data_IF_221287760657
#
_entry.id   IF_221287760657
#
_cell.length_a   1.000
_cell.length_b   1.000
_cell.length_c   1.000
_cell.angle_alpha   90.00
_cell.angle_beta   90.00
_cell.angle_gamma   90.00
#
_symmetry.space_group_name_H-M   'P 1'
#
loop_
_entity.id
_entity.type
_entity.pdbx_description
1 polymer ?
#
# COMPACT_ATOMS: atom_id res chain seq x y z
N UNK A 1 4.04 -28.13 4.29
CA UNK A 1 2.82 -27.87 3.54
C UNK A 1 2.01 -29.04 3.69
N UNK A 2 0.69 -28.59 4.20
CA UNK A 2 -0.13 -29.23 4.62
C UNK A 2 -1.44 -29.25 4.07
N UNK A 3 -2.00 -30.42 3.98
CA UNK A 3 -3.87 -30.11 3.35
C UNK A 3 -4.72 -29.45 4.48
N UNK A 4 -4.20 -29.61 5.64
CA UNK A 4 -5.45 -28.93 6.72
C UNK A 4 -5.41 -27.57 6.71
N UNK A 5 -4.26 -27.14 6.09
CA UNK A 5 -4.08 -25.36 5.86
C UNK A 5 -4.54 -24.72 4.58
N UNK A 6 -4.68 -25.66 3.37
CA UNK A 6 -5.17 -25.17 2.62
C UNK A 6 -3.41 -25.13 2.02
N UNK A 7 -2.67 -25.42 2.16
CA UNK A 7 -0.76 -24.76 1.65
C UNK A 7 -0.52 -25.23 0.37
N UNK A 8 -0.70 -26.57 0.05
CA UNK A 8 -0.93 -27.38 -1.33
C UNK A 8 -1.32 -26.46 -2.53
N UNK A 9 -2.94 -26.24 -2.57
CA UNK A 9 -3.89 -25.81 -2.90
C UNK A 9 -3.62 -24.15 -3.35
N UNK A 10 -3.22 -23.23 -2.33
CA UNK A 10 -2.68 -22.29 -2.58
C UNK A 10 -1.47 -22.17 -3.64
N UNK A 11 -0.66 -22.85 -2.65
CA UNK A 11 0.62 -22.72 -3.47
C UNK A 11 0.38 -23.72 -5.42
N UNK A 12 -0.66 -24.31 -5.75
CA UNK A 12 -1.08 -24.94 -6.66
C UNK A 12 -1.73 -24.23 -7.57
N UNK A 13 -2.53 -23.51 -6.63
CA UNK A 13 -3.09 -21.99 -7.83
C UNK A 13 -2.29 -20.92 -8.36
N UNK A 14 -1.43 -20.47 -7.10
CA UNK A 14 -0.88 -19.36 -7.59
C UNK A 14 0.45 -19.31 -8.02
N UNK A 15 0.98 -20.40 -7.84
CA UNK A 15 2.29 -21.11 -8.74
C UNK A 15 2.02 -21.69 -10.66
N UNK A 16 0.84 -22.41 -10.23
CA UNK A 16 0.81 -22.86 -11.61
C UNK A 16 -0.74 -23.14 -12.25
N UNK A 17 -1.33 -21.91 -11.78
CA UNK A 17 -2.88 -22.04 -11.97
C UNK A 17 -3.36 -23.00 -12.39
N UNK A 18 -3.27 -24.65 -11.50
CA UNK A 18 -4.05 -25.85 -11.72
C UNK A 18 -5.18 -26.03 -10.63
N UNK A 19 -4.98 -25.51 -9.81
CA UNK A 19 -6.17 -25.57 -8.67
C UNK A 19 -7.27 -24.63 -8.36
N UNK A 20 -8.49 -24.67 -7.97
CA UNK A 20 -9.17 -23.47 -7.83
C UNK A 20 -8.53 -22.15 -6.79
N UNK A 21 -8.81 -21.20 -6.73
CA UNK A 21 -8.56 -20.11 -6.45
C UNK A 21 -8.79 -20.33 -4.73
N UNK A 22 -8.03 -20.20 -3.60
CA UNK A 22 -8.58 -20.79 -2.09
C UNK A 22 -9.50 -19.06 -1.90
N UNK A 23 -10.39 -19.84 -1.19
CA UNK A 23 -11.15 -18.25 -0.58
C UNK A 23 -10.60 -17.65 0.46
N UNK A 24 -10.78 -16.14 0.92
CA UNK A 24 -10.32 -15.30 1.60
C UNK A 24 -11.07 -15.80 3.26
N UNK A 25 -10.39 -15.72 4.05
CA UNK A 25 -10.59 -15.85 5.37
C UNK A 25 -11.43 -14.92 6.25
N UNK A 26 -12.39 -15.41 7.15
CA UNK A 26 -13.26 -14.32 8.25
C UNK A 26 -11.98 -14.27 9.25
N UNK A 27 -11.69 -12.44 9.10
CA UNK A 27 -11.31 -12.13 10.53
C UNK A 27 -11.69 -11.73 11.43
N UNK A 28 -11.19 -12.63 12.54
CA UNK A 28 -11.88 -12.30 14.36
C UNK A 28 -10.87 -11.15 14.59
N UNK A 29 -11.30 -9.75 14.51
CA UNK A 29 -10.70 -8.48 15.07
C UNK A 29 -10.29 -9.18 16.31
N UNK A 30 -10.62 -9.58 17.25
CA UNK A 30 -10.36 -9.60 18.69
C UNK A 30 -9.45 -10.59 18.91
N UNK A 31 -9.17 -11.16 17.95
CA UNK A 31 -7.47 -11.80 18.25
C UNK A 31 -6.37 -11.17 17.88
N UNK A 32 -6.49 -9.81 17.42
CA UNK A 32 -5.48 -8.77 17.13
C UNK A 32 -5.52 -8.04 17.71
N UNK A 33 -6.46 -6.82 17.70
CA UNK A 33 -6.26 -5.66 18.55
C UNK A 33 -8.13 -5.66 18.94
N UNK A 34 -8.21 -4.40 19.89
CA UNK A 34 -9.22 -3.96 20.93
C UNK A 34 -9.99 -3.02 20.18
N UNK A 35 -11.44 -2.89 20.36
CA UNK A 35 -11.90 -1.87 19.48
C UNK A 35 -11.66 -0.69 19.47
N UNK A 36 -12.09 0.45 18.14
CA UNK A 36 -11.53 1.89 18.11
C UNK A 36 -11.83 2.43 19.45
N UNK A 37 -11.00 3.25 20.43
CA UNK A 37 -12.06 4.04 21.36
C UNK A 37 -12.72 5.05 21.09
N UNK A 38 -13.42 5.58 21.22
CA UNK A 38 -14.02 6.61 20.70
C UNK A 38 -13.70 8.11 20.68
N UNK A 39 -12.69 8.23 21.77
CA UNK A 39 -11.95 9.58 21.78
C UNK A 39 -10.84 9.41 20.42
N UNK A 40 -10.50 8.41 20.03
CA UNK A 40 -9.48 8.07 19.13
C UNK A 40 -10.52 8.07 17.58
N UNK A 41 -11.75 9.15 17.02
CA UNK A 41 -11.91 8.84 16.06
C UNK A 41 -11.68 9.95 14.91
N UNK A 42 -10.93 11.04 15.81
CA UNK A 42 -11.16 12.28 15.15
C UNK A 42 -9.47 12.62 14.58
N UNK A 43 -9.02 13.38 13.58
CA UNK A 43 -7.76 13.83 13.58
C UNK A 43 -7.28 15.12 13.75
N UNK A 44 -6.31 15.42 14.24
CA UNK A 44 -6.11 16.71 14.93
C UNK A 44 -5.99 17.71 13.98
N UNK A 45 -6.80 19.10 14.49
CA UNK A 45 -6.81 19.76 13.50
C UNK A 45 -5.35 20.63 12.49
N UNK A 46 -5.18 20.88 10.98
CA UNK A 46 -4.03 20.92 10.56
C UNK A 46 -3.35 22.24 11.08
N UNK A 47 -2.08 22.18 11.11
CA UNK A 47 -1.33 23.30 10.95
C UNK A 47 -1.39 24.56 10.19
N UNK A 48 -1.66 24.06 9.12
CA UNK A 48 -1.32 24.96 7.60
C UNK A 48 -0.13 25.52 7.51
N UNK A 49 0.77 24.74 7.71
CA UNK A 49 2.40 24.91 7.73
C UNK A 49 2.50 23.31 6.81
N UNK A 50 3.42 23.68 5.56
CA UNK A 50 3.81 22.26 5.09
C UNK A 50 4.75 21.81 5.02
N UNK A 51 5.16 20.59 5.18
CA UNK A 51 6.54 19.99 4.77
C UNK A 51 6.90 19.02 3.81
N UNK A 52 7.74 19.17 3.26
CA UNK A 52 7.98 18.86 2.02
C UNK A 52 8.75 16.80 1.96
N UNK A 53 8.11 15.94 1.31
CA UNK A 53 8.43 14.84 1.79
C UNK A 53 8.92 13.89 0.32
N UNK A 54 9.85 13.37 -0.38
CA UNK A 54 10.29 13.13 -1.33
C UNK A 54 9.69 11.42 -1.16
N UNK A 55 9.71 11.10 -2.26
CA UNK A 55 9.53 9.16 -2.01
C UNK A 55 10.08 8.78 -3.45
N UNK A 56 10.65 7.89 -3.43
CA UNK A 56 11.74 7.23 -4.69
C UNK A 56 11.65 6.05 -4.39
N UNK A 57 10.77 5.27 -5.53
CA UNK A 57 10.78 3.99 -5.38
C UNK A 57 11.54 2.78 -6.30
N UNK A 58 11.55 1.48 -6.20
CA UNK A 58 11.80 0.04 -7.31
C UNK A 58 12.99 0.53 -7.78
N UNK A 59 14.51 1.33 -7.19
CA UNK A 59 15.74 1.41 -7.07
C UNK A 59 16.21 0.20 -7.05
N UNK A 60 15.60 -0.85 -7.76
CA UNK A 60 16.45 -2.16 -7.44
C UNK A 60 17.91 -2.55 -7.03
N UNK A 61 18.04 -3.18 -5.99
CA UNK A 61 19.35 -3.87 -5.61
C UNK A 61 19.22 -5.25 -4.06
N UNK A 62 18.42 -5.77 -4.97
CA UNK A 62 17.89 -7.22 -4.75
C UNK A 62 18.53 -8.63 -4.60
N UNK A 63 19.13 -9.30 -3.80
CA UNK A 63 19.43 -10.90 -4.12
C UNK A 63 18.51 -11.75 -4.25
N UNK A 64 17.07 -11.46 -4.22
CA UNK A 64 15.71 -12.12 -4.50
C UNK A 64 14.26 -11.61 -4.03
N UNK A 65 13.59 -11.97 -3.98
CA UNK A 65 12.33 -11.81 -3.93
C UNK A 65 11.68 -12.94 -2.67
N UNK A 66 12.48 -13.44 -1.66
CA UNK A 66 12.87 -14.31 -1.07
C UNK A 66 12.71 -13.97 0.37
N UNK A 67 11.82 -13.85 1.12
CA UNK A 67 12.08 -13.54 2.62
C UNK A 67 11.81 -14.63 3.22
N UNK A 68 12.47 -15.17 4.12
CA UNK A 68 11.71 -16.73 5.21
C UNK A 68 11.49 -16.43 6.48
N UNK A 69 10.12 -16.63 7.36
CA UNK A 69 9.73 -16.61 8.15
C UNK A 69 10.46 -17.27 9.70
N UNK A 70 11.11 -16.67 10.24
CA UNK A 70 11.66 -17.03 11.47
C UNK A 70 10.75 -18.45 12.13
N UNK A 71 9.94 -18.32 11.92
CA UNK A 71 8.86 -19.72 12.68
C UNK A 71 9.03 -20.84 11.62
N UNK A 72 9.73 -20.68 10.59
CA UNK A 72 10.14 -21.75 10.02
C UNK A 72 11.61 -22.05 9.85
N UNK A 73 12.46 -21.38 10.45
CA UNK A 73 14.12 -21.51 11.29
C UNK A 73 14.03 -22.53 12.56
N UNK A 74 14.68 -23.27 12.09
CA UNK A 74 14.76 -24.40 13.66
C UNK A 74 15.80 -23.49 14.54
N UNK A 75 16.61 -23.14 13.75
CA UNK A 75 18.29 -21.83 14.14
C UNK A 75 17.72 -20.49 14.24
N UNK A 76 17.75 -20.12 15.38
CA UNK A 76 18.13 -18.70 16.07
C UNK A 76 19.41 -17.70 14.86
N UNK A 77 19.98 -18.57 14.20
CA UNK A 77 21.45 -17.87 13.26
C UNK A 77 21.24 -17.88 12.11
N UNK A 78 20.30 -18.89 11.33
CA UNK A 78 20.99 -19.04 10.42
C UNK A 78 19.76 -18.97 8.94
N UNK A 79 19.32 -17.52 9.16
CA UNK A 79 18.39 -17.30 7.74
C UNK A 79 19.58 -16.54 6.88
N UNK A 80 19.40 -17.71 5.46
CA UNK A 80 19.99 -17.29 4.53
C UNK A 80 19.98 -16.31 4.15
N UNK A 81 19.36 -15.08 4.36
CA UNK A 81 19.20 -13.64 3.80
C UNK A 81 19.38 -12.31 4.83
N UNK A 82 19.63 -13.33 6.37
CA UNK A 82 20.10 -12.07 6.99
C UNK A 82 21.04 -11.06 7.05
N UNK A 83 22.27 -11.49 6.55
CA UNK A 83 23.17 -10.47 5.67
C UNK A 83 22.81 -9.36 5.23
N UNK A 84 21.41 -9.16 4.18
CA UNK A 84 20.69 -8.45 3.77
C UNK A 84 20.18 -7.27 4.48
N UNK A 85 19.35 -8.05 5.61
CA UNK A 85 19.17 -6.82 7.02
C UNK A 85 20.33 -6.41 7.88
N UNK A 86 21.11 -7.15 7.88
CA UNK A 86 22.30 -6.44 8.50
C UNK A 86 23.03 -5.29 7.56
N UNK A 87 23.03 -5.47 6.23
CA UNK A 87 23.57 -4.65 5.55
C UNK A 87 22.70 -3.07 5.46
N UNK A 88 21.23 -3.71 5.17
CA UNK A 88 20.82 -2.63 4.86
C UNK A 88 20.75 -1.40 6.27
N UNK A 89 20.48 -2.09 7.55
CA UNK A 89 20.29 -1.45 8.80
C UNK A 89 21.94 -0.96 8.87
N UNK A 90 22.97 -1.46 8.54
CA UNK A 90 24.33 -0.26 8.42
C UNK A 90 24.14 0.60 7.87
N UNK A 91 23.91 0.39 6.36
CA UNK A 91 23.97 1.62 5.27
C UNK A 91 22.78 2.77 6.07
N UNK A 92 21.78 2.46 6.32
CA UNK A 92 20.76 3.35 6.69
C UNK A 92 21.21 4.29 7.95
N UNK A 93 22.15 3.60 9.19
CA UNK A 93 22.24 4.13 10.01
C UNK A 93 23.86 4.75 9.59
N UNK A 94 25.05 4.54 9.07
CA UNK A 94 25.39 5.09 8.80
C UNK A 94 25.15 6.72 8.07
N UNK A 95 24.63 6.36 6.64
CA UNK A 95 23.64 7.67 6.02
C UNK A 95 22.79 8.41 6.93
N UNK A 96 22.94 8.00 8.75
CA UNK A 96 22.08 9.05 9.36
C UNK A 96 20.42 9.24 9.00
N UNK A 97 19.69 8.38 8.56
CA UNK A 97 18.62 8.11 8.33
C UNK A 97 17.47 7.73 9.35
N UNK A 98 18.39 6.67 10.21
CA UNK A 98 17.96 6.11 11.93
C UNK A 98 19.04 5.87 12.70
N UNK A 99 18.27 6.32 13.33
CA UNK A 99 19.30 6.13 14.60
C UNK A 99 19.76 4.83 15.18
N UNK A 100 21.08 4.48 15.73
CA UNK A 100 21.96 3.28 16.21
C UNK A 100 20.68 1.88 17.09
N UNK A 101 20.04 2.97 17.37
CA UNK A 101 18.72 2.06 18.27
C UNK A 101 18.04 1.16 17.78
N UNK A 102 17.42 2.13 16.25
CA UNK A 102 16.72 1.78 15.01
C UNK A 102 17.21 0.94 14.56
N UNK A 103 18.56 1.53 13.90
CA UNK A 103 19.23 0.40 12.98
C UNK A 103 19.45 -0.92 13.59
N UNK A 104 19.78 -1.18 14.95
CA UNK A 104 20.22 -2.57 15.61
C UNK A 104 18.52 -3.36 15.66
N UNK A 105 17.63 -2.56 15.63
CA UNK A 105 16.02 -3.02 15.76
C UNK A 105 15.82 -3.75 14.28
N UNK A 106 16.84 -3.09 12.86
CA UNK A 106 16.10 -3.21 12.04
C UNK A 106 16.61 -4.46 11.23
N UNK A 107 18.07 -4.79 11.67
CA UNK A 107 18.65 -5.83 11.37
C UNK A 107 18.21 -7.26 11.88
N UNK A 108 17.41 -7.16 13.30
CA UNK A 108 17.37 -8.32 13.87
C UNK A 108 15.69 -8.75 13.09
N UNK A 109 14.86 -7.76 12.93
CA UNK A 109 13.24 -8.07 13.08
C UNK A 109 12.78 -8.25 11.46
N UNK A 110 13.41 -9.13 10.45
CA UNK A 110 12.64 -9.61 9.45
C UNK A 110 12.56 -8.64 8.37
N UNK A 111 13.64 -7.54 8.40
CA UNK A 111 13.34 -6.67 7.52
C UNK A 111 12.11 -5.24 7.87
N UNK A 112 11.17 -5.54 8.96
CA UNK A 112 10.29 -4.67 9.67
C UNK A 112 10.94 -3.47 10.47
N UNK A 113 10.69 -1.99 10.38
CA UNK A 113 11.46 -1.57 11.91
C UNK A 113 10.61 -0.26 12.11
N UNK A 114 10.65 0.49 13.31
CA UNK A 114 9.66 1.93 13.07
C UNK A 114 10.52 2.72 13.92
N UNK A 115 10.09 4.31 13.21
CA UNK A 115 10.98 5.44 13.64
C UNK A 115 10.16 6.09 13.72
N UNK A 116 10.62 6.83 14.95
CA UNK A 116 10.15 8.45 15.54
C UNK A 116 10.67 9.41 14.79
N UNK A 117 10.46 10.62 13.66
CA UNK A 117 10.91 11.35 12.82
C UNK A 117 11.09 12.87 14.16
N UNK A 118 12.27 13.34 13.74
CA UNK A 118 12.34 14.98 14.42
C UNK A 118 10.93 15.42 15.17
N UNK A 119 10.04 15.61 14.01
CA UNK A 119 8.53 16.16 13.64
C UNK A 119 7.58 15.57 14.83
N UNK A 120 7.84 14.36 15.02
CA UNK A 120 7.29 13.05 15.95
C UNK A 120 6.01 12.75 15.01
N UNK A 121 6.51 12.48 13.94
CA UNK A 121 5.67 11.33 12.95
C UNK A 121 6.26 10.03 13.53
N UNK A 122 5.03 9.15 13.38
CA UNK A 122 5.73 7.83 13.42
C UNK A 122 5.98 7.31 11.48
N UNK A 123 7.37 6.56 11.38
CA UNK A 123 7.27 5.67 10.13
C UNK A 123 7.33 4.07 10.66
N UNK A 124 6.26 3.44 10.07
CA UNK A 124 6.97 1.98 10.25
C UNK A 124 6.79 1.46 9.19
N UNK A 125 7.96 0.88 8.84
CA UNK A 125 8.12 0.11 8.00
C UNK A 125 7.90 -1.78 7.92
N UNK A 126 7.11 -2.29 7.03
CA UNK A 126 6.84 -3.51 7.01
C UNK A 126 7.39 -4.53 5.53
N UNK A 127 8.02 -5.29 6.19
CA UNK A 127 8.57 -6.48 5.29
C UNK A 127 7.54 -6.79 3.88
N UNK A 128 6.86 -6.30 3.37
CA UNK A 128 5.45 -6.91 2.13
C UNK A 128 6.06 -7.99 1.54
N UNK A 129 7.17 -8.21 1.61
CA UNK A 129 7.19 -10.12 0.98
C UNK A 129 7.02 -10.81 1.66
N UNK A 130 6.80 -10.82 2.89
CA UNK A 130 5.82 -12.11 3.70
C UNK A 130 4.63 -11.77 3.62
N UNK A 131 3.72 -11.19 2.08
CA UNK A 131 2.15 -11.60 1.72
C UNK A 131 2.65 -11.81 0.13
N UNK A 132 4.15 -11.32 -0.31
CA UNK A 132 4.02 -11.67 -1.62
C UNK A 132 4.00 -13.23 -2.56
N UNK A 133 3.08 -12.95 -3.75
CA UNK A 133 2.74 -14.41 -3.84
C UNK A 133 4.44 -14.95 -4.57
N UNK A 134 5.02 -13.87 -5.33
CA UNK A 134 6.24 -15.01 -5.20
C UNK A 134 7.40 -15.46 -4.02
N UNK A 135 6.76 -15.12 -3.08
CA UNK A 135 7.54 -15.98 -1.81
C UNK A 135 6.84 -17.57 -1.67
N UNK A 136 7.94 -17.67 -1.96
CA UNK A 136 7.52 -19.64 -1.98
C UNK A 136 7.11 -19.88 -0.54
N UNK A 137 7.92 -18.95 0.54
CA UNK A 137 7.66 -19.25 1.89
C UNK A 137 6.13 -18.94 2.78
N UNK A 138 5.68 -17.71 2.02
CA UNK A 138 4.33 -17.44 2.20
C UNK A 138 3.01 -18.34 2.27
N UNK A 139 3.56 -20.00 1.39
CA UNK A 139 2.12 -20.71 1.26
C UNK A 139 2.30 -21.91 2.38
N UNK A 140 3.22 -21.66 3.61
CA UNK A 140 3.69 -22.34 4.43
C UNK A 140 2.64 -21.97 6.19
N UNK A 141 1.20 -23.00 6.17
CA UNK A 141 0.37 -22.22 7.12
C UNK A 141 -0.66 -21.33 6.60
N UNK A 142 -0.89 -21.70 5.21
CA UNK A 142 -1.29 -20.36 4.35
C UNK A 142 -2.78 -20.33 4.94
N UNK A 143 -3.57 -20.59 5.80
CA UNK A 143 -4.72 -19.75 6.61
C UNK A 143 -4.55 -18.99 7.60
N UNK A 144 -3.35 -18.69 8.12
CA UNK A 144 -2.91 -17.88 9.23
C UNK A 144 -2.47 -16.96 8.08
N UNK A 145 -3.34 -15.47 8.69
CA UNK A 145 -3.14 -14.05 7.98
C UNK A 145 -1.98 -13.68 7.69
N UNK A 146 -0.65 -13.79 9.41
CA UNK A 146 0.38 -13.34 10.53
C UNK A 146 1.38 -14.44 10.56
N UNK A 147 1.56 -15.16 9.51
CA UNK A 147 2.23 -16.03 9.50
C UNK A 147 4.25 -15.53 10.40
N UNK A 148 4.07 -14.61 9.19
CA UNK A 148 5.59 -13.84 9.87
C UNK A 148 5.73 -13.23 10.79
N UNK A 149 4.09 -12.75 11.31
CA UNK A 149 4.13 -11.75 12.95
C UNK A 149 4.37 -10.37 12.23
N UNK A 150 4.53 -10.13 11.06
CA UNK A 150 4.91 -8.53 10.04
C UNK A 150 3.78 -7.53 10.47
N UNK A 151 2.43 -8.09 10.40
CA UNK A 151 1.45 -7.31 10.77
C UNK A 151 1.12 -7.65 12.57
N UNK A 152 1.30 -8.37 13.21
CA UNK A 152 1.65 -8.29 14.84
C UNK A 152 2.66 -7.29 15.10
N UNK A 153 3.59 -6.98 14.46
CA UNK A 153 4.29 -6.28 14.74
C UNK A 153 3.69 -4.46 14.24
N UNK A 154 3.07 -4.51 13.23
CA UNK A 154 2.22 -2.87 12.43
C UNK A 154 1.35 -3.06 13.62
N UNK A 155 0.57 -3.53 13.97
CA UNK A 155 -0.69 -3.47 15.13
C UNK A 155 0.15 -3.02 16.52
N UNK A 156 1.73 -3.49 17.10
CA UNK A 156 1.80 -3.15 18.49
C UNK A 156 2.46 -1.97 18.28
N UNK A 157 2.79 -1.52 16.80
CA UNK A 157 3.21 0.37 16.73
C UNK A 157 2.34 0.89 16.46
N UNK A 158 1.17 0.76 16.17
CA UNK A 158 -0.47 1.09 15.88
C UNK A 158 -0.94 1.38 17.04
N UNK A 159 -0.66 0.64 17.97
CA UNK A 159 -1.56 0.83 19.24
C UNK A 159 -0.69 1.64 20.31
N UNK A 160 0.49 1.64 20.44
CA UNK A 160 1.86 2.70 20.48
C UNK A 160 1.48 4.20 20.64
N UNK A 161 1.37 3.69 19.70
CA UNK A 161 0.81 5.56 18.30
C UNK A 161 -0.68 6.14 19.21
N UNK A 162 -1.45 5.20 18.67
CA UNK A 162 -2.67 5.32 19.09
C UNK A 162 -2.97 5.94 20.87
N UNK A 163 -1.90 5.06 21.68
CA UNK A 163 -1.59 5.60 23.32
C UNK A 163 -0.94 6.43 23.48
N UNK A 164 -0.14 7.29 22.42
CA UNK A 164 0.59 8.73 22.58
C UNK A 164 -0.31 9.42 21.83
N UNK A 165 -1.22 9.52 21.21
CA UNK A 165 -1.42 10.70 20.31
C UNK A 165 -0.55 10.90 19.33
N UNK A 166 0.05 9.85 18.98
CA UNK A 166 1.00 9.98 17.74
C UNK A 166 0.59 9.59 16.45
N UNK A 167 0.88 10.60 15.24
CA UNK A 167 0.51 9.39 13.87
C UNK A 167 1.10 9.22 13.54
N UNK A 168 1.00 8.28 12.52
CA UNK A 168 1.57 7.05 11.83
C UNK A 168 1.60 7.06 10.02
N UNK A 169 2.57 6.88 9.80
CA UNK A 169 2.89 6.47 8.08
C UNK A 169 3.43 5.16 8.29
N UNK A 170 2.87 3.95 7.39
CA UNK A 170 2.96 2.83 6.81
C UNK A 170 3.74 3.14 5.74
N UNK A 171 4.83 2.34 5.90
CA UNK A 171 5.52 2.58 4.19
C UNK A 171 5.94 0.84 4.30
N UNK A 172 5.61 0.06 2.81
CA UNK A 172 6.66 -0.76 2.16
C UNK A 172 6.39 -1.21 0.69
N UNK A 173 6.26 -2.02 0.22
CA UNK A 173 6.78 -2.14 -1.01
C UNK A 173 5.92 -2.60 -1.77
N UNK A 174 5.40 -4.10 -2.10
CA UNK A 174 4.14 -4.89 -2.60
C UNK A 174 3.02 -4.18 -1.80
N UNK A 175 1.82 -3.55 -2.81
CA UNK A 175 0.79 -3.34 -2.17
C UNK A 175 -0.40 -4.28 -2.06
N UNK A 176 -0.74 -4.12 -0.77
CA UNK A 176 -2.02 -4.39 0.04
C UNK A 176 -3.07 -5.23 -1.06
N UNK A 177 -3.65 -3.39 -1.87
CA UNK A 177 -4.72 -3.45 -2.48
C UNK A 177 -4.98 -4.79 -3.86
N UNK A 178 -5.33 -3.37 -4.56
CA UNK A 178 -4.91 -4.44 -6.72
C UNK A 178 -3.61 -4.18 -6.79
N UNK A 179 -3.38 -5.81 -7.51
CA UNK A 179 -2.05 -5.70 -7.58
C UNK A 179 -1.36 -5.86 -9.20
N UNK A 180 -2.04 -6.05 -9.88
CA UNK A 180 -2.68 -6.14 -11.34
C UNK A 180 -3.36 -7.19 -11.80
N UNK A 181 -3.37 -7.78 -12.72
CA UNK A 181 -4.13 -8.68 -13.36
C UNK A 181 -3.75 -10.42 -13.11
N UNK A 182 -2.07 -10.19 -13.04
CA UNK A 182 -1.65 -11.40 -13.11
C UNK A 182 -1.79 -12.37 -11.39
N UNK A 183 -1.60 -13.50 -11.74
CA UNK A 183 -1.62 -14.78 -10.80
C UNK A 183 -0.43 -14.25 -9.51
N UNK A 184 0.84 -13.78 -10.02
CA UNK A 184 1.83 -13.82 -9.42
C UNK A 184 2.41 -12.22 -9.68
N UNK A 185 2.78 -11.52 -8.85
CA UNK A 185 2.99 -10.13 -9.06
C UNK A 185 1.91 -9.24 -7.50
N UNK A 186 0.93 -9.95 -6.57
CA UNK A 186 0.38 -9.23 -5.75
C UNK A 186 0.66 -9.76 -4.70
N UNK A 187 -0.08 -9.27 -3.53
CA UNK A 187 -0.11 -9.97 -2.02
C UNK A 187 -0.87 -10.86 -1.44
N UNK A 188 -0.91 -11.89 -0.68
CA UNK A 188 -2.03 -13.36 -1.23
C UNK A 188 -3.29 -12.82 -0.24
N UNK A 189 -4.01 -13.21 -0.30
CA UNK A 189 -5.55 -12.48 0.28
C UNK A 189 -5.69 -12.65 1.81
N UNK A 190 -4.96 -13.33 2.30
CA UNK A 190 -5.51 -13.59 3.98
C UNK A 190 -4.59 -12.54 4.28
N UNK A 191 -3.10 -12.51 4.53
CA UNK A 191 -2.56 -11.18 5.11
C UNK A 191 -3.22 -10.01 4.38
N UNK A 192 -3.38 -9.70 3.42
CA UNK A 192 -4.44 -8.58 3.04
C UNK A 192 -5.22 -7.61 3.12
N UNK A 193 -6.10 -9.01 3.60
CA UNK A 193 -7.54 -9.42 4.62
C UNK A 193 -7.47 -8.95 5.99
N UNK A 194 -6.59 -9.18 6.07
CA UNK A 194 -6.01 -8.75 7.92
C UNK A 194 -5.07 -7.80 8.02
N UNK A 195 -4.66 -6.85 6.89
CA UNK A 195 -4.14 -5.74 6.83
C UNK A 195 -5.01 -4.45 6.51
N UNK A 196 -6.36 -4.96 5.79
CA UNK A 196 -7.08 -4.26 5.70
C UNK A 196 -8.31 -3.91 6.93
N UNK A 197 -8.06 -4.81 7.98
CA UNK A 197 -9.32 -4.71 8.94
C UNK A 197 -8.02 -3.92 10.36
N UNK A 198 -6.70 -4.01 9.88
CA UNK A 198 -6.03 -2.85 10.62
C UNK A 198 -6.31 -1.74 10.62
N UNK A 199 -5.72 -1.62 9.35
CA UNK A 199 -6.55 -0.06 8.32
C UNK A 199 -7.46 0.59 8.79
N UNK A 200 -8.79 -0.32 8.78
CA UNK A 200 -9.83 0.42 8.94
C UNK A 200 -9.87 0.82 10.77
N UNK A 201 -9.20 0.01 11.19
CA UNK A 201 -9.04 -0.01 13.12
C UNK A 201 -8.43 1.23 13.19
N UNK A 202 -7.11 1.81 12.73
CA UNK A 202 -6.06 2.54 13.34
C UNK A 202 -6.58 3.99 12.75
N UNK A 203 -7.74 3.96 11.11
CA UNK A 203 -7.91 4.90 10.47
C UNK A 203 -8.98 5.63 10.66
N UNK A 204 -9.00 6.99 10.90
CA UNK A 204 -7.79 8.28 9.99
C UNK A 204 -6.80 8.63 11.30
N UNK A 205 -7.52 8.52 12.91
CA UNK A 205 -6.83 9.08 14.10
C UNK A 205 -5.26 8.83 14.33
N UNK A 206 -4.95 7.42 13.70
CA UNK A 206 -3.56 7.23 13.92
C UNK A 206 -2.80 7.25 13.01
N UNK A 207 -3.31 6.60 11.38
CA UNK A 207 -3.07 6.03 10.17
C UNK A 207 -3.07 7.33 9.36
N UNK A 208 -1.94 8.43 8.89
CA UNK A 208 -1.79 9.77 8.46
C UNK A 208 -1.49 8.79 6.74
N UNK A 209 -1.15 7.98 6.70
CA UNK A 209 -0.44 7.81 5.08
C UNK A 209 -0.41 6.67 5.18
N UNK A 210 -0.21 6.15 4.05
CA UNK A 210 0.15 4.68 3.40
C UNK A 210 0.79 4.72 2.20
N UNK A 211 1.84 3.78 2.04
CA UNK A 211 2.95 4.38 0.25
C UNK A 211 3.61 3.07 0.40
N UNK A 212 3.13 2.59 -1.02
CA UNK A 212 3.67 1.61 -1.51
C UNK A 212 4.50 1.83 -2.59
N UNK A 213 4.75 0.91 -3.59
CA UNK A 213 5.67 0.78 -4.46
C UNK A 213 5.30 -0.30 -5.47
N UNK A 214 6.56 -1.15 -5.95
CA UNK A 214 6.34 -2.45 -6.50
C UNK A 214 5.69 -2.52 -7.69
N UNK A 215 4.88 -2.12 -8.46
CA UNK A 215 4.19 -2.03 -9.57
C UNK A 215 4.48 -1.24 -10.27
N UNK A 216 5.24 0.05 -10.21
CA UNK A 216 6.15 0.53 -11.06
C UNK A 216 5.46 2.12 -11.72
N UNK A 217 3.63 2.06 -11.94
CA UNK A 217 3.01 2.48 -11.63
C UNK A 217 2.67 3.93 -10.74
N UNK A 218 2.15 5.16 -11.25
CA UNK A 218 1.36 5.89 -10.09
C UNK A 218 0.07 5.27 -10.41
N UNK A 219 -0.26 4.79 -8.83
CA UNK A 219 -1.60 4.19 -8.19
C UNK A 219 -2.09 4.83 -7.14
N UNK A 220 -3.18 4.64 -6.93
CA UNK A 220 -3.60 4.83 -5.34
C UNK A 220 -4.72 3.87 -5.29
N UNK A 221 -5.16 3.49 -4.09
CA UNK A 221 -6.19 2.61 -3.81
C UNK A 221 -7.09 3.56 -2.26
N UNK A 222 -8.12 3.56 -2.44
CA UNK A 222 -9.20 3.60 -1.02
C UNK A 222 -9.69 2.50 -0.35
N UNK A 223 -9.45 2.83 1.12
CA UNK A 223 -10.01 1.97 2.01
C UNK A 223 -11.34 2.76 2.42
N UNK A 224 -12.45 1.82 3.16
CA UNK A 224 -13.56 2.09 3.45
C UNK A 224 -13.86 1.17 4.57
N UNK A 225 -14.68 1.48 5.49
CA UNK A 225 -15.65 0.61 6.53
C UNK A 225 -16.37 -0.77 6.02
N UNK A 226 -16.44 -1.28 6.41
CA UNK A 226 -17.32 -2.58 6.33
C UNK A 226 -19.02 -2.18 6.65
N UNK A 227 -19.52 -3.18 5.69
CA UNK A 227 -21.03 -3.12 6.24
C UNK A 227 -21.73 -3.73 7.43
N UNK A 228 -22.83 -2.96 8.15
CA UNK A 228 -22.94 -3.88 9.53
C UNK A 228 -23.32 -5.54 9.10
N UNK A 229 -23.15 -6.15 8.22
CA UNK A 229 -23.41 -7.59 7.35
C UNK A 229 -22.40 -7.78 7.67
N UNK A 230 -21.12 -7.54 7.61
CA UNK A 230 -19.76 -8.37 7.67
C UNK A 230 -19.56 -8.81 8.86
N UNK A 231 -19.93 -8.68 10.10
CA UNK A 231 -20.35 -9.26 11.30
C UNK A 231 -20.80 -10.16 11.62
N UNK A 232 -21.43 -10.56 10.88
CA UNK A 232 -22.42 -12.11 11.40
C UNK A 232 -24.03 -11.64 11.75
N UNK A 233 -24.45 -10.73 10.96
CA UNK A 233 -25.67 -10.05 11.38
C UNK A 233 -26.25 -9.50 13.00
N UNK A 234 -25.10 -9.00 13.40
CA UNK A 234 -24.97 -8.46 14.48
C UNK A 234 -23.97 -7.70 15.18
N UNK A 235 -23.18 -7.23 14.41
CA UNK A 235 -21.77 -6.45 14.95
C UNK A 235 -20.51 -7.20 15.33
N UNK A 236 -20.82 -8.45 15.07
CA UNK A 236 -19.82 -9.44 15.87
C UNK A 236 -18.55 -8.94 15.19
N UNK A 237 -17.38 -9.48 16.17
CA UNK A 237 -15.96 -9.21 15.56
C UNK A 237 -15.20 -10.36 14.87
N UNK A 238 -16.21 -11.12 13.95
CA UNK A 238 -15.84 -12.13 12.88
C UNK A 238 -16.14 -11.32 11.26
N UNK A 239 -15.23 -10.84 11.08
CA UNK A 239 -15.28 -9.84 9.73
C UNK A 239 -15.01 -10.61 8.28
N UNK A 240 -16.42 -10.59 7.49
CA UNK A 240 -16.05 -10.67 5.73
C UNK A 240 -16.12 -9.56 5.38
N UNK A 241 -14.34 -9.32 5.15
CA UNK A 241 -13.44 -8.41 4.29
C UNK A 241 -13.45 -8.00 3.48
N UNK A 242 -14.83 -8.58 2.80
CA UNK A 242 -15.07 -8.15 1.20
C UNK A 242 -16.69 -7.08 1.56
N UNK A 243 -17.42 -7.27 2.43
CA UNK A 243 -18.40 -7.11 2.42
C UNK A 243 -18.28 -5.94 2.76
N UNK A 244 -18.37 -4.68 1.79
CA UNK A 244 -17.31 -3.39 2.36
C UNK A 244 -18.76 -2.24 1.89
N UNK A 245 -18.77 -1.24 2.89
CA UNK A 245 -19.56 0.00 2.77
C UNK A 245 -18.69 1.16 1.97
N UNK A 246 -18.77 1.35 0.49
CA UNK A 246 -18.24 1.84 -0.08
C UNK A 246 -19.15 3.40 0.06
N UNK A 247 -19.79 3.75 0.69
CA UNK A 247 -20.22 5.30 1.15
C UNK A 247 -19.37 5.71 2.58
N UNK A 248 -18.59 4.99 3.08
CA UNK A 248 -17.64 5.37 4.11
C UNK A 248 -16.06 5.24 4.18
N UNK A 249 -15.33 6.03 3.45
CA UNK A 249 -13.86 5.45 3.12
C UNK A 249 -13.56 6.51 4.22
N UNK A 250 -11.73 5.86 4.57
CA UNK A 250 -11.36 5.61 5.89
C UNK A 250 -10.35 6.28 5.50
N UNK A 251 -9.60 5.61 4.72
CA UNK A 251 -8.18 5.80 4.51
C UNK A 251 -7.80 5.93 3.15
N UNK A 252 -6.41 5.69 2.94
CA UNK A 252 -5.91 5.90 1.07
C UNK A 252 -4.71 5.64 1.35
N UNK A 253 -3.88 5.10 -0.34
CA UNK A 253 -3.00 4.47 -0.04
C UNK A 253 -2.27 4.84 -1.26
N UNK A 254 -0.96 5.22 -1.17
CA UNK A 254 -0.45 5.78 -2.82
C UNK A 254 1.18 4.75 -2.95
N UNK A 255 0.95 4.51 -4.47
CA UNK A 255 1.89 3.48 -4.65
C UNK A 255 2.87 5.00 -5.86
N UNK A 256 3.39 5.02 -5.11
CA UNK A 256 4.29 5.86 -5.88
C UNK A 256 5.08 5.69 -7.46
N UNK A 257 5.22 6.11 -8.25
CA UNK A 257 6.11 5.64 -9.59
C UNK A 257 7.43 4.91 -9.17
N UNK A 258 7.59 4.19 -10.28
CA UNK A 258 9.38 3.96 -10.23
C UNK A 258 10.44 4.66 -10.89
N UNK A 259 11.52 4.69 -10.41
CA UNK A 259 12.44 5.18 -10.78
C UNK A 259 13.29 4.24 -12.04
N UNK A 260 12.59 3.32 -11.88
CA UNK A 260 13.05 2.24 -12.92
C UNK A 260 12.30 2.43 -13.80
N UNK A 261 12.89 2.81 -15.15
CA UNK A 261 11.82 2.66 -16.53
C UNK A 261 11.28 1.66 -16.87
N UNK A 262 11.59 0.34 -16.24
CA UNK A 262 11.23 -1.04 -16.34
C UNK A 262 9.53 -1.30 -16.11
N UNK A 263 8.79 -1.10 -16.27
CA UNK A 263 8.28 -2.21 -17.50
C UNK A 263 8.16 -1.51 -19.28
N UNK A 264 8.71 -0.22 -19.01
CA UNK A 264 8.82 0.08 -20.61
C UNK A 264 7.47 1.53 -20.46
N UNK A 265 7.94 2.35 -19.01
CA UNK A 265 7.44 3.41 -18.32
C UNK A 265 8.64 4.34 -18.46
N UNK A 266 8.53 5.73 -18.45
CA UNK A 266 9.08 6.79 -18.11
C UNK A 266 9.67 6.56 -16.50
N UNK A 267 11.07 6.76 -16.58
CA UNK A 267 11.61 6.97 -15.29
C UNK A 267 10.62 8.45 -14.51
N UNK A 268 10.36 7.81 -12.91
CA UNK A 268 9.41 8.63 -12.41
C UNK A 268 9.37 9.06 -11.08
N UNK A 269 9.01 9.86 -9.95
CA UNK A 269 9.37 10.22 -8.20
C UNK A 269 8.77 10.92 -7.82
N UNK A 270 8.03 11.21 -6.60
CA UNK A 270 6.91 12.02 -6.62
C UNK A 270 7.60 12.71 -5.31
N UNK A 271 6.96 13.73 -4.75
CA UNK A 271 7.26 14.54 -3.85
C UNK A 271 5.89 15.33 -3.39
N UNK A 272 5.80 14.62 -2.09
CA UNK A 272 4.21 15.20 -1.01
C UNK A 272 4.79 16.58 -0.72
N UNK A 273 3.50 17.00 -0.53
CA UNK A 273 3.24 18.67 0.16
C UNK A 273 2.77 18.18 1.61
N UNK A 274 3.12 17.81 2.74
CA UNK A 274 2.62 17.21 4.14
C UNK A 274 2.46 18.42 5.32
N UNK A 275 1.08 18.60 6.13
CA UNK A 275 1.29 19.31 6.69
C UNK A 275 1.68 18.98 7.75
N UNK A 276 2.31 20.06 8.65
CA UNK A 276 3.35 20.03 9.42
C UNK A 276 2.81 18.98 10.82
N UNK A 277 1.92 18.69 11.35
CA UNK A 277 0.67 18.67 12.90
C UNK A 277 -0.06 17.56 12.54
N UNK A 278 -0.56 17.17 11.01
CA UNK A 278 -1.14 16.52 10.88
C UNK A 278 -1.01 15.01 9.96
N UNK A 279 0.40 15.56 9.82
CA UNK A 279 1.38 14.67 8.48
C UNK A 279 0.41 13.78 7.71
N UNK A 280 -1.16 14.82 7.28
CA UNK A 280 -1.71 14.01 6.25
C UNK A 280 -1.39 14.84 4.43
N UNK A 281 -0.97 14.05 4.06
CA UNK A 281 -0.73 14.63 2.16
C UNK A 281 -1.80 15.80 1.89
N UNK A 282 -1.50 16.90 2.03
CA UNK A 282 -2.15 17.71 1.38
C UNK A 282 -2.13 18.56 -0.26
N UNK A 283 -1.12 17.98 -0.79
CA UNK A 283 -0.50 17.99 -2.54
C UNK A 283 0.32 16.81 -2.97
N UNK A 284 0.63 16.61 -4.08
CA UNK A 284 1.61 16.19 -4.19
C UNK A 284 2.32 16.32 -5.55
N UNK A 285 3.45 16.48 -6.31
CA UNK A 285 3.82 16.81 -7.62
C UNK A 285 5.02 15.54 -7.62
N UNK A 286 4.17 15.16 -8.85
CA UNK A 286 4.89 13.80 -9.87
C UNK A 286 6.30 14.43 -11.21
N UNK A 287 7.17 14.02 -10.97
CA UNK A 287 8.12 14.05 -11.67
C UNK A 287 8.49 12.77 -12.96
N UNK A 288 8.34 12.81 -13.87
CA UNK A 288 9.40 12.30 -15.24
C UNK A 288 10.16 12.44 -15.83
N UNK A 289 11.14 11.16 -16.25
CA UNK A 289 12.49 11.44 -17.38
C UNK A 289 11.93 10.72 -18.79
N UNK A 290 11.86 11.61 -19.87
CA UNK A 290 11.38 10.71 -20.80
C UNK A 290 11.90 9.89 -21.63
N UNK A 291 12.13 8.41 -21.25
CA UNK A 291 12.77 7.70 -21.75
C UNK A 291 13.12 7.54 -23.46
N UNK A 292 11.99 7.77 -23.81
CA UNK A 292 11.95 8.30 -25.35
C UNK A 292 13.36 8.96 -25.75
N UNK A 293 13.62 10.27 -25.10
CA UNK A 293 14.82 10.87 -25.30
C UNK A 293 16.05 10.34 -24.66
N UNK A 294 16.12 9.29 -24.23
CA UNK A 294 17.33 8.55 -23.75
C UNK A 294 18.77 8.74 -24.60
N UNK A 295 18.66 8.96 -25.73
CA UNK A 295 19.55 8.45 -27.00
C UNK A 295 20.63 10.71 -26.46
N UNK A 296 19.76 11.03 -26.32
CA UNK A 296 19.80 12.98 -26.09
C UNK A 296 20.29 13.33 -24.80
N UNK A 297 20.91 12.34 -23.44
CA UNK A 297 21.00 12.64 -22.51
C UNK A 297 21.96 11.73 -21.75
N UNK A 298 23.08 11.96 -20.68
CA UNK A 298 23.58 11.44 -20.44
C UNK A 298 23.09 11.13 -18.95
N UNK A 299 22.43 12.29 -18.59
CA UNK A 299 22.07 12.09 -16.76
C UNK A 299 20.46 12.37 -17.25
N UNK A 300 19.88 12.00 -16.39
CA UNK A 300 18.10 11.63 -16.69
C UNK A 300 17.86 13.34 -16.39
N UNK A 301 16.77 14.13 -17.59
CA UNK A 301 16.22 14.83 -17.72
C UNK A 301 15.27 14.88 -17.12
N UNK A 302 14.84 15.42 -15.81
CA UNK A 302 13.77 15.24 -15.01
C UNK A 302 12.76 17.01 -15.24
N UNK A 303 11.46 16.42 -15.68
CA UNK A 303 10.71 17.28 -16.11
C UNK A 303 9.33 16.93 -15.18
N UNK A 304 8.95 18.38 -14.66
CA UNK A 304 7.35 18.45 -14.07
C UNK A 304 6.34 17.63 -14.94
N UNK A 305 5.56 16.76 -14.15
CA UNK A 305 4.14 15.66 -15.32
C UNK A 305 2.91 15.98 -15.05
N UNK A 306 3.14 16.24 -13.54
CA UNK A 306 1.64 16.90 -12.99
C UNK A 306 1.34 16.87 -11.71
N UNK A 307 0.54 18.27 -10.98
CA UNK A 307 0.25 18.44 -9.86
C UNK A 307 -0.76 17.61 -9.40
N UNK A 308 -1.47 16.88 -8.60
CA UNK A 308 -2.12 16.05 -8.13
C UNK A 308 -3.36 17.66 -7.14
N UNK A 309 -3.45 18.39 -6.74
CA UNK A 309 -4.69 18.93 -6.61
C UNK A 309 -5.13 19.90 -7.74
N UNK A 310 -4.29 20.05 -8.89
CA UNK A 310 -4.29 21.08 -9.99
C UNK A 310 -5.48 19.91 -11.09
N UNK A 311 -4.85 18.70 -11.28
CA UNK A 311 -5.47 17.79 -12.24
C UNK A 311 -7.04 17.27 -11.40
N UNK A 312 -6.95 16.44 -10.35
CA UNK A 312 -8.02 15.87 -9.77
C UNK A 312 -8.82 16.87 -8.97
N UNK A 313 -8.72 17.95 -8.99
CA UNK A 313 -9.40 19.35 -8.07
C UNK A 313 -9.66 20.23 -8.93
N UNK A 314 -9.42 20.29 -10.38
CA UNK A 314 -9.24 21.50 -11.52
C UNK A 314 -10.50 22.25 -11.14
N UNK A 315 -11.36 22.63 -10.73
CA UNK A 315 -12.60 23.02 -10.39
C UNK A 315 -12.06 23.66 -8.87
N UNK A 316 -11.58 23.05 -8.27
CA UNK A 316 -11.84 23.92 -6.50
C UNK A 316 -12.91 23.48 -5.69
N UNK A 317 -13.14 22.46 -6.14
CA UNK A 317 -14.48 22.06 -5.64
C UNK A 317 -13.74 21.85 -3.77
N UNK A 318 -12.87 21.26 -3.94
CA UNK A 318 -12.59 20.88 -2.44
C UNK A 318 -11.75 21.95 -1.54
N UNK A 319 -11.49 21.92 -0.46
CA UNK A 319 -10.90 23.12 0.30
C UNK A 319 -9.47 23.34 0.49
N UNK A 320 -8.93 24.10 -0.44
CA UNK A 320 -7.24 24.30 -0.36
C UNK A 320 -6.16 23.90 0.56
N UNK A 321 -7.11 24.22 1.83
CA UNK A 321 -6.12 23.59 2.67
C UNK A 321 -6.37 22.25 3.66
N UNK A 322 -7.43 21.89 2.82
CA UNK A 322 -7.98 20.24 3.67
C UNK A 322 -6.60 19.16 3.14
N UNK A 323 -6.56 18.22 3.76
CA UNK A 323 -5.85 17.60 2.94
C UNK A 323 -6.74 16.23 1.94
N UNK A 324 -5.94 15.92 0.99
CA UNK A 324 -6.07 14.96 -0.65
C UNK A 324 -6.40 13.53 0.26
N UNK A 325 -7.59 13.64 1.07
CA UNK A 325 -7.51 12.04 2.27
C UNK A 325 -8.51 10.82 1.36
N UNK A 326 -9.29 10.35 1.95
CA UNK A 326 -10.04 9.12 1.68
C UNK A 326 -11.78 9.68 0.72
N UNK A 327 -11.96 10.54 1.66
CA UNK A 327 -13.22 11.25 1.16
C UNK A 327 -13.02 11.76 -0.35
N UNK A 328 -11.59 12.60 -0.44
CA UNK A 328 -11.46 13.48 -1.61
C UNK A 328 -11.32 12.24 -2.49
N UNK A 329 -10.49 11.36 -2.62
CA UNK A 329 -10.07 10.38 -3.55
C UNK A 329 -11.74 9.51 -4.01
N UNK A 330 -12.04 9.40 -3.00
CA UNK A 330 -13.25 8.71 -3.25
C UNK A 330 -14.77 9.52 -4.13
N UNK A 331 -14.50 10.80 -3.97
CA UNK A 331 -15.44 11.52 -4.55
C UNK A 331 -14.69 12.08 -6.20
N UNK A 332 -12.97 12.15 -6.27
CA UNK A 332 -12.37 11.30 -7.74
C UNK A 332 -12.97 10.41 -8.22
N UNK A 333 -13.19 9.22 -7.35
CA UNK A 333 -13.45 8.17 -8.34
C UNK A 333 -14.97 8.27 -8.20
N UNK A 334 -16.01 9.08 -7.98
CA UNK A 334 -17.48 9.11 -8.54
C UNK A 334 -17.39 9.77 -9.90
N UNK A 335 -16.67 11.01 -9.98
CA UNK A 335 -16.30 11.94 -10.99
C UNK A 335 -15.54 11.04 -12.20
N UNK A 336 -15.12 10.26 -11.98
CA UNK A 336 -14.42 9.07 -13.21
C UNK A 336 -15.28 8.75 -13.92
N UNK A 337 -16.01 7.96 -13.02
CA UNK A 337 -17.42 7.52 -13.34
C UNK A 337 -18.39 8.27 -14.80
N UNK A 338 -18.47 9.55 -14.19
CA UNK A 338 -19.56 10.60 -14.98
C UNK A 338 -18.55 11.32 -15.46
N UNK A 339 -17.00 11.54 -15.89
CA UNK A 339 -16.48 12.22 -17.10
C UNK A 339 -15.34 11.28 -17.29
N UNK A 340 -15.33 10.75 -18.64
CA UNK A 340 -14.27 9.70 -19.32
C UNK A 340 -13.18 10.80 -19.16
N UNK A 341 -13.03 11.58 -19.41
CA UNK A 341 -11.99 12.55 -19.27
C UNK A 341 -10.73 12.49 -18.15
N UNK A 342 -11.19 12.65 -17.06
CA UNK A 342 -10.99 12.13 -15.80
C UNK A 342 -10.13 10.64 -15.60
N UNK A 343 -10.59 10.07 -16.08
CA UNK A 343 -10.37 8.31 -15.71
C UNK A 343 -9.18 8.54 -17.25
N UNK A 344 -9.13 9.18 -17.93
CA UNK A 344 -7.95 9.07 -19.13
C UNK A 344 -7.22 9.68 -18.84
N UNK A 345 -7.18 10.84 -18.22
CA UNK A 345 -6.04 11.32 -17.29
C UNK A 345 -5.03 10.85 -16.11
N UNK A 346 -6.15 9.77 -15.27
CA UNK A 346 -5.37 9.21 -14.52
C UNK A 346 -4.78 8.12 -15.50
N UNK A 347 -5.49 7.16 -16.11
CA UNK A 347 -4.44 6.17 -16.61
C UNK A 347 -2.93 6.82 -17.75
N UNK A 348 -3.48 8.24 -18.17
CA UNK A 348 -1.80 8.56 -18.28
C UNK A 348 -1.30 9.26 -17.48
N UNK A 349 -1.11 9.55 -15.97
CA UNK A 349 -0.06 9.63 -15.20
C UNK A 349 0.31 8.07 -14.90
N UNK A 350 -0.86 7.10 -14.06
CA UNK A 350 -0.26 5.95 -14.07
C UNK A 350 0.64 5.60 -14.85
N UNK A 351 0.51 5.81 -16.01
CA UNK A 351 1.74 5.03 -16.99
C UNK A 351 2.54 6.00 -17.23
N UNK A 352 2.82 7.02 -16.41
CA UNK A 352 3.79 7.83 -16.44
C UNK A 352 4.18 8.95 -17.91
N UNK A 353 3.08 9.19 -18.15
CA UNK A 353 2.49 9.72 -19.35
C UNK A 353 3.40 8.86 -20.74
N UNK A 354 3.59 7.75 -20.28
CA UNK A 354 4.42 6.96 -21.45
C UNK A 354 4.16 6.81 -22.78
N UNK A 355 4.62 6.39 -23.56
CA UNK A 355 4.11 6.01 -25.11
C UNK A 355 2.74 5.04 -25.47
N UNK A 356 3.22 4.05 -23.98
CA UNK A 356 2.54 2.99 -24.07
C UNK A 356 1.16 2.80 -23.42
N UNK A 357 0.52 4.24 -22.95
CA UNK A 357 -0.52 4.43 -22.42
C UNK A 357 -1.69 4.38 -23.31
N UNK A 358 -2.67 3.08 -22.92
CA UNK A 358 -3.67 3.34 -23.28
C UNK A 358 -5.02 3.77 -23.36
N UNK A 359 -5.96 3.43 -24.28
CA UNK A 359 -7.35 4.64 -24.27
C UNK A 359 -8.11 4.26 -22.98
N UNK A 360 -8.63 4.48 -22.03
CA UNK A 360 -10.13 3.99 -21.27
C UNK A 360 -11.24 5.06 -21.65
N UNK A 361 -11.34 5.00 -22.90
CA UNK A 361 -12.79 5.51 -23.58
C UNK A 361 -14.21 5.13 -23.56
N UNK A 362 -14.25 4.04 -22.28
CA UNK A 362 -15.58 3.24 -22.29
C UNK A 362 -15.95 3.29 -20.68
N UNK A 363 -17.12 3.55 -20.19
CA UNK A 363 -18.07 3.68 -19.39
C UNK A 363 -17.34 2.50 -18.42
N UNK A 364 -17.50 1.37 -19.08
CA UNK A 364 -17.30 -0.03 -18.57
C UNK A 364 -15.27 0.27 -18.19
N UNK A 365 -14.66 1.02 -18.91
CA UNK A 365 -13.49 1.05 -18.79
C UNK A 365 -13.31 1.82 -17.62
N UNK A 366 -13.97 3.04 -17.52
CA UNK A 366 -13.86 3.66 -16.68
C UNK A 366 -14.28 2.57 -14.78
N UNK A 367 -15.64 2.39 -14.67
CA UNK A 367 -16.29 1.49 -13.67
C UNK A 367 -15.05 0.52 -13.08
N UNK A 368 -14.62 -0.34 -14.15
CA UNK A 368 -13.66 -1.22 -13.93
C UNK A 368 -12.51 -0.82 -13.50
N UNK A 369 -11.44 0.62 -13.73
CA UNK A 369 -10.61 1.25 -13.31
C UNK A 369 -11.19 2.11 -11.86
N UNK A 370 -11.93 2.40 -11.56
CA UNK A 370 -12.72 3.23 -10.26
C UNK A 370 -12.85 1.74 -9.49
N UNK A 371 -13.20 0.44 -9.71
CA UNK A 371 -13.21 -0.57 -8.95
C UNK A 371 -11.83 -0.91 -8.26
N UNK A 372 -10.94 -1.00 -9.21
CA UNK A 372 -9.41 -0.90 -8.85
C UNK A 372 -8.98 -0.16 -7.84
N UNK A 373 -9.08 1.01 -7.86
CA UNK A 373 -8.86 2.17 -7.05
C UNK A 373 -9.14 2.14 -5.87
N UNK A 374 -10.61 1.68 -5.68
CA UNK A 374 -12.11 0.96 -4.50
C UNK A 374 -11.30 0.05 -4.08
N UNK A 375 -10.00 -1.06 -3.92
CA UNK A 375 -9.98 -2.71 -3.82
C UNK A 375 -8.73 -2.39 -2.79
N UNK A 376 -8.73 -1.87 -1.63
CA UNK A 376 -7.42 -1.86 -0.70
C UNK A 376 -7.17 -3.57 0.19
N UNK A 377 -7.62 -4.57 -0.51
CA UNK A 377 -7.11 -5.45 -0.32
C UNK A 377 -7.48 -6.33 -1.56
N UNK A 378 -6.31 -7.30 -2.11
CA UNK A 378 -5.98 -8.28 -3.19
C UNK A 378 -7.55 -8.69 -3.83
N UNK A 379 -8.06 -9.65 -2.56
CA UNK A 379 -9.50 -10.27 -2.91
C UNK A 379 -10.43 -8.73 -3.55
N UNK A 380 -10.43 -8.16 -2.91
CA UNK A 380 -11.17 -6.89 -3.26
C UNK A 380 -10.90 -6.61 -4.52
N UNK A 381 -9.78 -6.31 -5.34
CA UNK A 381 -9.39 -6.32 -6.55
C UNK A 381 -9.37 -7.42 -7.52
N UNK A 382 -9.59 -8.89 -7.08
CA UNK A 382 -9.76 -9.70 -8.04
C UNK A 382 -11.56 -9.86 -8.23
N UNK A 383 -11.81 -9.38 -7.34
CA UNK A 383 -13.72 -9.23 -7.83
C UNK A 383 -14.20 -7.88 -8.45
N UNK A 384 -12.98 -7.07 -9.10
CA UNK A 384 -13.06 -6.32 -10.23
C UNK A 384 -13.06 -7.04 -11.57
N UNK A 385 -14.20 -6.42 -12.25
CA UNK A 385 -14.00 -6.73 -13.66
C UNK A 385 -12.59 -6.71 -14.55
N UNK A 386 -12.04 -7.95 -15.39
CA UNK A 386 -10.75 -7.94 -16.17
C UNK A 386 -10.42 -7.65 -17.23
N UNK A 387 -11.71 -7.47 -18.09
CA UNK A 387 -12.09 -7.16 -19.78
C UNK A 387 -12.40 -6.20 -20.41
N UNK A 388 -12.48 -4.97 -19.63
CA UNK A 388 -13.42 -3.37 -20.12
C UNK A 388 -12.50 -2.55 -20.13
N UNK A 389 -11.52 -2.72 -20.27
CA UNK A 389 -10.09 -1.72 -20.37
C UNK A 389 -8.94 -2.36 -20.57
N UNK A 390 -7.99 -1.54 -20.94
CA UNK A 390 -6.48 -1.51 -20.81
C UNK A 390 -5.36 -1.66 -19.66
N UNK A 391 -5.23 -2.57 -18.93
CA UNK A 391 -4.55 -3.21 -17.48
C UNK A 391 -3.69 -4.03 -18.31
#
# INVERSE_FOLDING_TARGET
MSLATGDMEAYCHYKYSFCDEPGVIQIDESKYFTPKPENKSAVPEPSGEVINVLHLSDWHLDPRDFATPYSLSNSTNDDNFSWNYQLLASLWGEMGWIDNTTARSASTHYGAYAYVTPQGLKIISINTDFWYTANPFNYYNFTNPDQSGILRFLIRELEASEAADQRAWIIGHVPSGYGGTGLNGKALHNPSALFYSIVRRFSPATIAGIFWGHLHQDQLVVYYDYNLSSGGGGGGLLRNTTDVDYARPLAWAHMAPSVTPLTGLNAGWTLYQVDARTFEVTNWQTFIANVSEANAWTEPVWQFEYDARAEYDAEGRWPRAAPLNATFWHDVTERMVEDGSLVEKYNLFETKSSVVTKNCSSKACAEQKVCYIRSGSTMLGDLCPHGNGPF
#
